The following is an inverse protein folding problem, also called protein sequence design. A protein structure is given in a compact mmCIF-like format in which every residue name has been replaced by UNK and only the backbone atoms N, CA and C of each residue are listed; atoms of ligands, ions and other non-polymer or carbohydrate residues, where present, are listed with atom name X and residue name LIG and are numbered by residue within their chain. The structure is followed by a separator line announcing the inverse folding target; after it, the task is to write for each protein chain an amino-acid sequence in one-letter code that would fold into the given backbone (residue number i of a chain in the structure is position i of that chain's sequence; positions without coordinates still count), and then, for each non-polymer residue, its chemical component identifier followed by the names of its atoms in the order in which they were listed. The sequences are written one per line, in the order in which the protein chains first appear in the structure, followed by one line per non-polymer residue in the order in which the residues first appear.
data_IF_426432418524
#
_entry.id   IF_426432418524
#
_cell.length_a   1.000
_cell.length_b   1.000
_cell.length_c   1.000
_cell.angle_alpha   90.00
_cell.angle_beta   90.00
_cell.angle_gamma   90.00
#
_symmetry.space_group_name_H-M   'P 1'
#
loop_
_entity.id
_entity.type
_entity.pdbx_description
1 polymer ?
#
# COMPACT_ATOMS: atom_id res chain seq x y z
N UNK A 1 -13.96 6.44 -26.09
CA UNK A 1 -13.08 7.01 -25.67
C UNK A 1 -13.24 6.35 -24.36
N UNK A 2 -12.12 4.90 -24.38
CA UNK A 2 -12.01 4.29 -23.28
C UNK A 2 -11.49 4.70 -21.86
N UNK A 3 -12.01 5.21 -21.10
CA UNK A 3 -11.41 5.47 -19.39
C UNK A 3 -10.80 4.55 -18.83
N UNK A 4 -10.08 3.97 -19.83
CA UNK A 4 -8.85 3.08 -19.23
C UNK A 4 -7.69 3.58 -17.96
N UNK A 5 -7.69 3.27 -17.09
CA UNK A 5 -6.60 4.14 -16.31
C UNK A 5 -5.05 3.65 -16.57
N UNK A 6 -4.18 4.37 -16.17
CA UNK A 6 -2.82 4.44 -16.34
C UNK A 6 -2.31 3.28 -15.43
N UNK A 7 -2.60 3.14 -13.66
CA UNK A 7 -1.70 2.42 -12.70
C UNK A 7 -3.38 1.62 -12.08
N UNK A 8 -3.16 0.88 -11.82
CA UNK A 8 -4.66 -0.37 -10.54
C UNK A 8 -3.06 -0.43 -9.59
N UNK A 9 -4.19 0.31 -8.67
CA UNK A 9 -3.04 -0.62 -7.06
C UNK A 9 -4.34 -1.02 -6.38
N UNK A 10 -4.00 -2.55 -6.49
CA UNK A 10 -5.21 -3.38 -5.40
C UNK A 10 -4.73 -3.81 -4.02
N UNK A 11 -4.96 -3.19 -2.60
CA UNK A 11 -4.74 -3.73 -2.02
C UNK A 11 -5.81 -4.81 -1.17
N UNK A 12 -5.21 -5.91 -0.86
CA UNK A 12 -6.21 -7.08 0.04
C UNK A 12 -5.97 -7.21 1.20
N UNK A 13 -7.11 -7.57 2.38
CA UNK A 13 -6.68 -7.54 3.66
C UNK A 13 -7.15 -9.00 4.05
N UNK A 14 -7.05 -10.21 4.67
CA UNK A 14 -7.17 -11.39 4.66
C UNK A 14 -6.97 -12.05 3.62
N UNK A 15 -6.10 -11.90 2.52
CA UNK A 15 -5.95 -12.45 1.40
C UNK A 15 -5.73 -13.93 1.70
N UNK A 16 -6.12 -15.21 0.67
CA UNK A 16 -6.01 -16.33 0.57
C UNK A 16 -4.42 -16.76 0.67
N UNK A 17 -4.43 -17.83 0.68
CA UNK A 17 -3.23 -18.45 0.76
C UNK A 17 -2.21 -18.74 -0.73
N UNK A 18 -3.11 -19.00 -1.68
CA UNK A 18 -2.84 -18.85 -2.77
C UNK A 18 -2.40 -17.73 -3.44
N UNK A 19 -1.32 -16.65 -3.13
CA UNK A 19 -0.93 -15.20 -3.59
C UNK A 19 -1.27 -15.62 -5.18
N UNK A 20 -0.44 -16.43 -5.72
CA UNK A 20 -0.09 -16.89 -6.92
C UNK A 20 -1.42 -16.77 -8.10
N UNK A 21 -2.52 -17.15 -7.53
CA UNK A 21 -3.79 -17.72 -8.31
C UNK A 21 -4.10 -16.33 -7.91
N UNK A 22 -4.45 -15.44 -7.25
CA UNK A 22 -4.89 -14.37 -6.94
C UNK A 22 -4.41 -13.62 -8.20
N UNK A 23 -2.86 -13.06 -8.12
CA UNK A 23 -1.52 -12.30 -9.50
C UNK A 23 -2.48 -12.65 -10.69
N UNK A 24 -2.66 -13.81 -10.96
CA UNK A 24 -3.16 -14.24 -11.84
C UNK A 24 -4.61 -14.13 -12.53
N UNK A 25 -5.36 -13.96 -11.74
CA UNK A 25 -6.70 -13.85 -11.93
C UNK A 25 -6.67 -12.28 -12.18
N UNK A 26 -5.82 -11.46 -11.30
CA UNK A 26 -5.75 -10.08 -11.87
C UNK A 26 -5.49 -9.78 -13.25
N UNK A 27 -4.20 -10.26 -13.79
CA UNK A 27 -3.86 -10.48 -14.61
C UNK A 27 -4.50 -10.43 -16.03
N UNK A 28 -5.26 -11.92 -15.16
CA UNK A 28 -6.51 -12.42 -16.93
C UNK A 28 -7.07 -11.09 -16.77
N UNK A 29 -7.81 -10.25 -15.84
CA UNK A 29 -9.05 -9.40 -16.06
C UNK A 29 -8.90 -8.09 -16.38
N UNK A 30 -7.29 -7.45 -16.20
CA UNK A 30 -6.79 -6.42 -16.53
C UNK A 30 -6.50 -6.52 -18.27
N UNK A 31 -6.20 -7.87 -18.62
CA UNK A 31 -5.52 -8.64 -20.02
C UNK A 31 -4.23 -7.90 -19.97
N UNK A 32 -3.83 -7.90 -21.41
CA UNK A 32 -2.57 -7.55 -22.17
C UNK A 32 -2.04 -6.01 -22.24
N UNK A 33 -2.58 -5.35 -22.10
CA UNK A 33 -2.67 -3.69 -22.12
C UNK A 33 -2.18 -3.30 -20.89
N UNK A 34 -2.16 -4.50 -19.34
CA UNK A 34 -1.68 -4.18 -18.08
C UNK A 34 -0.47 -5.21 -18.02
N UNK A 35 0.23 -4.79 -17.33
CA UNK A 35 1.61 -5.96 -16.49
C UNK A 35 1.49 -5.40 -15.13
N UNK A 36 2.15 -6.38 -14.32
CA UNK A 36 2.40 -6.36 -12.86
C UNK A 36 4.10 -5.58 -12.97
N UNK A 37 3.75 -4.34 -12.47
CA UNK A 37 4.97 -3.38 -11.84
C UNK A 37 5.41 -4.22 -10.76
N UNK A 38 4.69 -4.44 -10.12
CA UNK A 38 4.98 -4.63 -8.33
C UNK A 38 4.14 -5.62 -7.75
N UNK A 39 4.38 -6.86 -6.72
CA UNK A 39 3.43 -7.14 -5.45
C UNK A 39 4.62 -7.02 -4.77
N UNK A 40 3.74 -7.32 -3.62
CA UNK A 40 4.19 -7.44 -2.06
C UNK A 40 2.97 -7.74 -1.03
N UNK A 41 3.70 -8.46 -0.23
CA UNK A 41 2.65 -8.89 0.83
C UNK A 41 3.34 -8.78 2.66
N UNK A 42 2.55 -8.69 3.39
CA UNK A 42 2.95 -8.58 4.41
C UNK A 42 1.76 -9.58 5.59
N UNK A 43 2.19 -10.73 5.92
CA UNK A 43 1.33 -11.99 6.29
C UNK A 43 0.13 -12.14 5.01
N UNK A 44 -0.89 -11.71 5.81
CA UNK A 44 -2.36 -11.82 4.68
C UNK A 44 -2.68 -10.61 4.35
N UNK A 45 -1.76 -9.31 4.23
CA UNK A 45 -2.41 -8.51 3.45
C UNK A 45 -1.31 -8.57 2.33
N UNK A 46 -1.72 -7.98 0.47
CA UNK A 46 -1.46 -8.30 -0.23
C UNK A 46 -1.69 -6.93 -0.94
N UNK A 47 -0.37 -6.05 -2.07
CA UNK A 47 -0.35 -4.96 -2.84
C UNK A 47 0.11 -5.84 -3.98
N UNK A 48 -0.92 -5.21 -4.79
CA UNK A 48 -0.63 -6.01 -6.55
C UNK A 48 -0.33 -4.39 -7.41
N UNK A 49 0.17 -4.12 -8.08
CA UNK A 49 0.29 -2.37 -8.96
C UNK A 49 0.52 -3.20 -10.16
N UNK A 50 -0.26 -2.56 -10.72
CA UNK A 50 -0.42 -3.12 -12.19
C UNK A 50 -0.86 -1.67 -13.20
N UNK A 51 0.46 -1.54 -14.55
CA UNK A 51 0.38 -0.35 -14.85
C UNK A 51 0.37 -0.54 -16.29
N UNK A 52 -0.31 0.34 -17.18
CA UNK A 52 -0.28 0.10 -18.79
C UNK A 52 1.17 -0.41 -19.01
N UNK A 53 1.45 -1.32 -19.93
CA UNK A 53 2.72 -2.32 -20.63
C UNK A 53 3.46 -1.30 -21.35
N UNK A 54 3.20 -0.02 -21.73
CA UNK A 54 3.57 1.48 -22.81
C UNK A 54 4.08 2.32 -21.52
N UNK A 55 3.68 2.14 -20.46
CA UNK A 55 4.01 3.41 -18.86
C UNK A 55 5.46 2.28 -18.38
N UNK A 56 5.59 1.16 -18.60
CA UNK A 56 6.66 0.49 -17.05
C UNK A 56 7.63 1.15 -16.92
N UNK A 57 8.37 2.39 -18.12
CA UNK A 57 9.85 2.28 -18.52
C UNK A 57 9.67 4.00 -18.20
N UNK A 58 8.74 4.09 -17.49
CA UNK A 58 8.98 5.92 -16.99
C UNK A 58 8.64 5.79 -15.70
N UNK A 59 8.32 4.78 -14.85
CA UNK A 59 8.71 4.49 -13.42
C UNK A 59 10.03 4.30 -13.10
N UNK A 60 10.17 5.05 -11.76
CA UNK A 60 11.24 4.56 -11.27
C UNK A 60 11.76 3.00 -10.06
N UNK A 61 12.54 2.61 -9.98
CA UNK A 61 12.45 1.45 -8.62
C UNK A 61 11.41 1.53 -8.04
N UNK A 62 10.47 -0.04 -7.67
CA UNK A 62 10.10 0.25 -7.05
C UNK A 62 10.33 -0.40 -5.53
N UNK A 63 9.81 0.24 -4.62
CA UNK A 63 10.60 0.16 -3.22
C UNK A 63 9.03 -0.17 -1.98
N UNK A 64 9.06 -0.97 -1.09
CA UNK A 64 8.02 -1.35 0.14
C UNK A 64 8.39 -1.60 0.92
N UNK A 65 7.76 -1.36 1.89
CA UNK A 65 7.91 -1.20 3.48
C UNK A 65 6.98 -1.87 4.12
N UNK A 66 6.82 -2.91 5.13
CA UNK A 66 5.95 -3.54 6.05
C UNK A 66 5.96 -2.68 7.82
N UNK A 67 4.88 -2.83 8.34
CA UNK A 67 4.64 -2.27 9.97
C UNK A 67 3.73 -3.08 10.17
N UNK A 68 4.61 -4.31 11.24
CA UNK A 68 3.37 -5.04 11.96
C UNK A 68 2.94 -4.43 13.25
N UNK A 69 1.60 -4.17 13.30
CA UNK A 69 1.25 -3.00 14.66
C UNK A 69 0.98 -4.09 15.35
N UNK A 70 0.19 -5.83 15.52
CA UNK A 70 -0.08 -6.21 16.52
C UNK A 70 0.44 -7.85 16.25
N UNK A 71 1.09 -8.72 16.94
CA UNK A 71 1.66 -10.17 16.85
C UNK A 71 0.58 -11.06 17.65
N UNK A 72 -0.58 -11.12 17.32
CA UNK A 72 -1.09 -11.90 17.91
C UNK A 72 -1.06 -13.33 18.25
N UNK A 73 -0.60 -13.68 16.74
CA UNK A 73 -0.77 -15.11 16.26
C UNK A 73 1.04 -15.36 15.64
N UNK A 74 1.42 -16.42 15.04
CA UNK A 74 2.16 -16.58 14.23
C UNK A 74 1.92 -16.24 12.84
N UNK A 75 0.86 -15.80 12.48
CA UNK A 75 0.28 -15.15 10.97
C UNK A 75 0.30 -13.46 11.45
N UNK A 76 0.82 -12.87 10.91
CA UNK A 76 0.79 -11.26 10.88
C UNK A 76 -0.62 -10.86 9.94
N UNK A 77 -1.64 -10.64 10.94
CA UNK A 77 -2.46 -10.32 10.49
C UNK A 77 -3.29 -9.03 10.06
N UNK A 78 -2.56 -8.49 11.54
CA UNK A 78 -2.81 -6.39 10.95
C UNK A 78 -1.30 -6.22 11.27
N UNK A 79 -1.82 -4.51 10.17
CA UNK A 79 -0.20 -4.15 9.77
C UNK A 79 -0.46 -2.69 8.66
N UNK A 80 0.60 -2.84 8.09
CA UNK A 80 0.20 -1.89 6.90
C UNK A 80 1.82 -3.08 6.13
N UNK A 81 1.22 -2.22 4.79
CA UNK A 81 2.50 -2.31 3.48
C UNK A 81 2.13 -1.40 2.79
N UNK A 82 3.60 -0.57 2.58
CA UNK A 82 4.20 0.62 1.71
C UNK A 82 4.34 0.05 0.43
N UNK A 83 3.97 0.82 -0.37
CA UNK A 83 4.55 0.77 -2.13
C UNK A 83 4.90 2.12 -2.70
N UNK A 84 6.18 2.36 -2.69
CA UNK A 84 6.81 3.47 -3.31
C UNK A 84 7.40 3.54 -4.25
N UNK A 85 7.37 4.72 -5.54
CA UNK A 85 8.09 4.77 -6.49
C UNK A 85 7.96 5.91 -7.68
N UNK A 86 8.63 6.95 -8.38
CA UNK A 86 8.18 7.78 -9.24
C UNK A 86 7.59 7.04 -10.41
N UNK A 87 6.64 8.34 -10.77
CA UNK A 87 6.01 7.59 -12.44
C UNK A 87 6.30 8.95 -12.64
N UNK A 88 7.10 9.42 -14.23
CA UNK A 88 7.05 10.74 -14.50
C UNK A 88 7.58 11.79 -13.39
N UNK A 89 8.52 11.60 -12.72
CA UNK A 89 8.88 12.37 -11.43
C UNK A 89 8.19 12.80 -10.47
N UNK A 90 6.91 12.16 -10.71
CA UNK A 90 5.98 12.46 -9.55
C UNK A 90 6.29 11.12 -8.44
N UNK A 91 6.61 11.47 -7.57
CA UNK A 91 6.77 10.68 -6.16
C UNK A 91 5.25 9.94 -5.61
N UNK A 92 4.89 8.70 -5.75
CA UNK A 92 3.38 8.20 -5.19
C UNK A 92 4.18 7.13 -4.17
N UNK A 93 3.30 6.92 -3.01
CA UNK A 93 2.84 6.53 -1.82
C UNK A 93 1.69 6.00 -2.17
N UNK A 94 1.62 4.18 -1.99
CA UNK A 94 0.65 3.52 -1.69
C UNK A 94 0.44 2.41 -0.12
N UNK A 95 -0.33 3.09 0.64
CA UNK A 95 -0.61 2.46 1.75
C UNK A 95 -1.60 1.54 2.13
N UNK A 96 -1.59 0.31 2.37
CA UNK A 96 -2.42 -0.76 2.49
C UNK A 96 -2.13 -1.04 3.78
N UNK A 97 -3.88 -1.07 4.72
CA UNK A 97 -3.87 -1.29 5.85
C UNK A 97 -4.28 -1.88 6.59
N UNK A 98 -4.58 -3.13 7.40
CA UNK A 98 -5.08 -3.65 8.36
C UNK A 98 -5.52 -3.51 9.84
N UNK A 99 -5.95 -2.81 10.36
CA UNK A 99 -6.08 -1.87 11.56
C UNK A 99 -6.72 -2.69 12.40
N UNK A 100 -6.43 -2.16 13.83
CA UNK A 100 -7.00 -3.35 15.08
C UNK A 100 -8.95 -3.36 14.94
N UNK A 101 -9.30 -4.75 14.70
CA UNK A 101 -10.98 -4.88 14.84
C UNK A 101 -11.77 -4.55 16.20
N UNK A 102 -12.68 -4.85 16.32
CA UNK A 102 -13.99 -4.66 16.99
C UNK A 102 -14.23 -2.83 18.00
N UNK A 103 -15.38 -3.30 18.46
CA UNK A 103 -16.04 -1.72 19.24
C UNK A 103 -15.22 -1.40 20.02
N UNK A 104 -15.44 0.13 20.06
CA UNK A 104 -15.14 0.81 21.18
C UNK A 104 -13.28 0.80 20.77
N UNK A 105 -12.34 0.49 19.78
CA UNK A 105 -11.12 0.34 19.37
C UNK A 105 -10.65 1.36 18.81
N UNK A 106 -11.09 2.06 19.44
CA UNK A 106 -10.51 4.16 17.93
C UNK A 106 -9.37 3.89 19.08
N UNK A 107 -8.99 3.88 20.10
CA UNK A 107 -7.58 4.98 20.62
C UNK A 107 -6.22 3.37 19.98
N UNK A 108 -6.86 2.18 19.48
CA UNK A 108 -5.94 1.43 19.22
C UNK A 108 -5.75 1.30 17.58
N UNK A 109 -6.56 1.67 17.44
CA UNK A 109 -6.45 2.05 15.74
C UNK A 109 -5.83 3.50 15.14
N UNK A 110 -6.17 4.71 16.13
CA UNK A 110 -5.40 5.52 16.13
C UNK A 110 -3.81 5.16 16.56
N UNK A 111 -3.16 4.54 17.05
CA UNK A 111 -2.19 3.92 17.49
C UNK A 111 -1.25 2.97 16.31
N UNK A 112 -2.46 2.00 15.38
CA UNK A 112 -2.21 1.58 14.47
C UNK A 112 -1.65 3.01 13.25
N UNK A 113 -2.14 3.58 13.11
CA UNK A 113 -2.07 4.20 12.38
C UNK A 113 -0.80 5.19 12.49
N UNK A 114 -0.42 5.88 13.85
CA UNK A 114 0.56 6.65 14.46
C UNK A 114 2.15 5.69 13.76
N UNK A 115 2.15 4.46 14.07
CA UNK A 115 3.09 3.41 13.87
C UNK A 115 2.85 3.22 12.71
N UNK A 116 2.44 2.77 11.62
CA UNK A 116 2.09 2.75 10.16
C UNK A 116 2.69 4.11 9.64
N UNK A 117 2.75 5.47 9.90
CA UNK A 117 3.33 6.36 9.67
C UNK A 117 5.03 6.76 9.94
N UNK A 118 4.95 6.40 11.07
CA UNK A 118 6.75 6.02 11.44
C UNK A 118 7.34 5.44 11.24
N UNK A 119 6.49 4.24 10.79
CA UNK A 119 7.45 2.90 10.68
C UNK A 119 7.60 2.49 9.32
N UNK A 120 6.79 3.01 8.20
CA UNK A 120 7.33 2.63 7.06
C UNK A 120 8.29 3.47 6.74
N UNK A 121 9.61 2.61 6.85
CA UNK A 121 11.13 3.48 5.63
C UNK A 121 10.53 3.36 4.20
N UNK A 122 9.78 4.35 4.10
CA UNK A 122 10.11 5.11 2.39
C UNK A 122 10.24 6.11 2.20
N UNK A 123 10.66 7.13 1.28
CA UNK A 123 11.76 5.79 0.53
C UNK A 123 12.89 5.25 1.10
N UNK A 124 13.82 4.59 0.35
CA UNK A 124 15.11 3.96 0.66
C UNK A 124 16.37 4.69 -0.05
N UNK A 125 15.89 4.12 -1.15
CA UNK A 125 17.02 4.35 -2.50
C UNK A 125 16.23 5.33 -3.39
N UNK A 126 15.83 5.25 -3.85
CA UNK A 126 14.76 6.28 -4.85
C UNK A 126 14.93 8.31 -3.93
N UNK A 127 15.72 8.87 -4.86
CA UNK A 127 15.26 10.23 -4.29
C UNK A 127 13.88 10.79 -3.50
N UNK A 128 14.26 11.73 -2.67
CA UNK A 128 12.92 12.22 -1.69
C UNK A 128 12.38 13.26 -2.57
N UNK A 129 11.39 13.70 -3.64
CA UNK A 129 11.32 14.59 -4.43
C UNK A 129 10.48 15.74 -3.33
N UNK A 130 10.34 15.50 -2.25
CA UNK A 130 9.91 16.75 -1.59
C UNK A 130 10.53 17.34 -0.21
N UNK A 131 11.89 17.54 -0.46
CA UNK A 131 13.37 17.16 0.73
C UNK A 131 12.88 18.21 2.01
N UNK A 132 11.96 19.56 1.53
CA UNK A 132 11.90 20.56 2.12
C UNK A 132 10.17 20.67 2.99
N UNK A 133 9.46 19.31 2.76
CA UNK A 133 8.72 19.14 3.03
C UNK A 133 8.58 18.09 4.29
N UNK A 134 9.70 17.04 3.35
CA UNK A 134 9.88 15.62 4.20
C UNK A 134 9.94 15.84 5.63
N UNK A 135 8.90 14.98 7.06
CA UNK A 135 9.54 14.56 8.03
C UNK A 135 9.89 13.24 8.22
N UNK A 136 11.21 13.22 9.32
CA UNK A 136 11.41 11.87 9.36
C UNK A 136 10.86 10.88 10.03
N UNK A 137 9.99 11.68 10.74
CA UNK A 137 9.08 10.88 11.52
C UNK A 137 7.64 10.59 10.52
N UNK A 138 6.94 10.89 9.65
CA UNK A 138 5.78 10.98 8.95
C UNK A 138 6.08 10.65 7.50
N UNK A 139 6.27 9.20 6.99
CA UNK A 139 6.56 9.19 5.56
C UNK A 139 5.18 9.58 4.66
N UNK A 140 4.45 9.98 4.82
CA UNK A 140 3.55 10.86 4.36
C UNK A 140 3.57 12.05 4.08
N UNK A 141 4.62 13.10 4.56
CA UNK A 141 5.08 14.03 4.23
C UNK A 141 5.81 14.08 2.75
N UNK A 142 6.49 12.72 2.48
CA UNK A 142 7.76 12.68 1.69
C UNK A 142 7.37 12.33 -0.30
N UNK A 143 6.37 12.15 -0.29
CA UNK A 143 5.78 12.24 -1.43
C UNK A 143 4.92 12.80 -2.14
N UNK A 144 4.94 13.27 -3.60
CA UNK A 144 3.88 14.17 -4.09
C UNK A 144 2.44 13.74 -4.24
N UNK A 145 2.09 12.33 -4.12
CA UNK A 145 1.04 11.60 -4.10
C UNK A 145 0.99 10.59 -3.37
N UNK A 146 0.10 10.72 -1.97
CA UNK A 146 -0.33 9.70 -1.12
C UNK A 146 -1.37 8.99 -1.02
N UNK A 147 -1.88 7.60 -1.05
CA UNK A 147 -3.20 7.09 -1.04
C UNK A 147 -2.92 5.85 -0.05
N UNK A 148 -3.52 6.26 0.94
CA UNK A 148 -4.10 4.93 2.13
C UNK A 148 -4.78 4.71 2.25
N UNK A 149 -5.21 3.43 1.88
CA UNK A 149 -6.41 2.61 1.67
C UNK A 149 -6.68 1.20 2.72
N UNK A 150 -7.42 0.44 2.46
CA UNK A 150 -7.73 -0.78 3.29
C UNK A 150 -9.11 -0.88 4.25
N UNK A 151 -8.78 -1.75 5.12
CA UNK A 151 -9.59 -2.40 6.43
C UNK A 151 -8.77 -1.72 7.81
N UNK A 152 -9.65 -0.18 7.67
CA UNK A 152 -9.44 1.02 9.23
C UNK A 152 -10.35 0.12 10.12
N UNK A 153 -11.37 -0.85 9.83
CA UNK A 153 -11.99 -0.73 11.09
C UNK A 153 -12.21 -0.28 11.57
N UNK A 154 -12.68 1.13 11.70
CA UNK A 154 -13.36 2.48 12.42
C UNK A 154 -15.00 1.92 12.13
N UNK A 155 -15.64 2.00 13.23
CA UNK A 155 -17.47 1.81 13.37
C UNK A 155 -18.00 2.63 13.74
N UNK A 156 -19.29 2.82 13.06
CA UNK A 156 -20.16 4.35 13.85
C UNK A 156 -20.57 3.74 14.82
N UNK A 157 -20.24 5.14 16.06
CA UNK A 157 -21.02 5.11 17.29
C UNK A 157 -22.44 4.85 16.99
N UNK A 158 -22.66 3.91 18.17
CA UNK A 158 -24.80 3.88 18.10
C UNK A 158 -24.82 5.48 18.53
N UNK A 159 -25.70 6.14 18.14
CA UNK A 159 -26.34 7.33 18.56
C UNK A 159 -27.06 7.24 19.88
#
# INVERSE_FOLDING_TARGET
ADYAQDLYVVGVQEGCSDRREWETRLQETLGPRYVTLYSAAHGALYMSVLIRRDLIWFCSEVESSTVTTRIVSHIKTKGALGVSFTFFGTSLLFITSHFTSGDGKVSERLLDYSRTVQGLALPKSVPDTSPYRSDAADVTTRFDGVFWFGDFNFRLSGG
#
